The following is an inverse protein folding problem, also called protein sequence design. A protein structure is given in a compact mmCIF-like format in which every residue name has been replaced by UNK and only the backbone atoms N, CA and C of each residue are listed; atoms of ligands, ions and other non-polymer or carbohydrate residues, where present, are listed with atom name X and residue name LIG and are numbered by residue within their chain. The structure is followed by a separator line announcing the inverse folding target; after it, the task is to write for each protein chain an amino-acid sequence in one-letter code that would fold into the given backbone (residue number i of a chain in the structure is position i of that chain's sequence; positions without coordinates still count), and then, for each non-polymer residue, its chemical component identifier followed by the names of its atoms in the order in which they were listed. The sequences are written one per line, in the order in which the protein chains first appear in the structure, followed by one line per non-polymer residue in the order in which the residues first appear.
data_IF_896291633243
#
_entry.id   IF_896291633243
#
_cell.length_a   1.000
_cell.length_b   1.000
_cell.length_c   1.000
_cell.angle_alpha   90.00
_cell.angle_beta   90.00
_cell.angle_gamma   90.00
#
_symmetry.space_group_name_H-M   'P 1'
#
loop_
_entity.id
_entity.type
_entity.pdbx_description
1 polymer ?
#
# COMPACT_ATOMS: atom_id res chain seq x y z
N UNK A 1 -14.13 43.17 50.92
CA UNK A 1 -14.09 42.38 50.07
C UNK A 1 -13.77 41.09 51.10
N UNK A 2 -13.97 40.38 50.55
CA UNK A 2 -13.46 38.67 51.57
C UNK A 2 -13.34 38.19 50.56
N UNK A 3 -12.34 37.68 50.04
CA UNK A 3 -12.36 37.04 48.70
C UNK A 3 -11.77 35.31 49.54
N UNK A 4 -12.92 34.51 48.81
CA UNK A 4 -13.39 33.42 49.43
C UNK A 4 -11.84 32.55 49.42
N UNK A 5 -11.18 32.19 50.19
CA UNK A 5 -9.71 31.48 50.03
C UNK A 5 -10.35 30.05 49.28
N UNK A 6 -11.48 29.25 49.73
CA UNK A 6 -12.14 28.44 48.43
C UNK A 6 -11.76 28.35 47.09
N UNK A 7 -12.45 29.47 46.76
CA UNK A 7 -12.38 29.90 45.38
C UNK A 7 -11.02 30.16 44.44
N UNK A 8 -10.09 30.34 45.58
CA UNK A 8 -8.92 30.78 45.37
C UNK A 8 -8.02 29.88 45.03
N UNK A 9 -8.20 28.86 45.85
CA UNK A 9 -7.57 27.60 45.84
C UNK A 9 -7.91 26.22 44.96
N UNK A 10 -9.48 26.97 44.63
CA UNK A 10 -9.87 25.64 43.80
C UNK A 10 -9.48 26.19 42.23
N UNK A 11 -9.15 27.30 41.98
CA UNK A 11 -9.17 28.19 40.86
C UNK A 11 -7.50 27.85 40.56
N UNK A 12 -6.72 27.80 41.38
CA UNK A 12 -5.15 27.02 41.32
C UNK A 12 -4.95 25.48 41.13
N UNK A 13 -5.69 25.20 41.83
CA UNK A 13 -5.83 23.53 41.79
C UNK A 13 -5.90 23.08 40.35
N UNK A 14 -7.04 24.10 39.59
CA UNK A 14 -7.17 23.33 37.77
C UNK A 14 -6.06 24.06 36.83
N UNK A 15 -5.64 25.48 37.68
CA UNK A 15 -4.19 25.45 36.77
C UNK A 15 -3.02 24.89 37.05
N UNK A 16 -2.85 24.32 38.12
CA UNK A 16 -1.62 23.42 38.17
C UNK A 16 -2.31 21.68 37.29
N UNK A 17 -3.36 21.59 37.52
CA UNK A 17 -3.76 20.33 36.88
C UNK A 17 -3.85 20.44 35.15
N UNK A 18 -3.83 21.94 34.62
CA UNK A 18 -3.54 22.00 33.01
C UNK A 18 -2.16 22.39 32.60
N UNK A 19 -1.78 22.80 34.06
CA UNK A 19 -0.17 22.94 33.27
C UNK A 19 0.68 21.34 33.62
N UNK A 20 0.17 20.30 34.03
CA UNK A 20 0.95 19.68 34.06
C UNK A 20 -0.02 18.33 32.95
N UNK A 21 -1.01 18.46 32.65
CA UNK A 21 -1.57 18.05 31.47
C UNK A 21 -1.02 18.22 30.38
N UNK A 22 -0.70 19.64 30.24
CA UNK A 22 -0.09 20.18 29.11
C UNK A 22 1.62 20.00 28.83
N UNK A 23 2.07 19.49 29.94
CA UNK A 23 3.60 19.37 30.62
C UNK A 23 3.50 17.44 30.25
N UNK A 24 2.32 16.80 30.42
CA UNK A 24 2.30 15.45 29.99
C UNK A 24 1.85 15.38 28.41
N UNK A 25 1.04 16.31 27.85
CA UNK A 25 0.94 15.88 26.04
C UNK A 25 2.37 16.22 25.99
N UNK A 26 3.04 16.90 26.25
CA UNK A 26 4.47 17.02 25.59
C UNK A 26 5.85 15.89 25.87
N UNK A 27 5.30 15.05 26.68
CA UNK A 27 5.92 14.22 27.15
C UNK A 27 5.87 12.92 26.88
N UNK A 28 4.84 13.04 26.79
CA UNK A 28 4.46 11.30 26.43
C UNK A 28 3.81 12.17 24.42
N UNK A 29 4.51 12.41 24.08
CA UNK A 29 4.86 12.31 22.22
C UNK A 29 3.79 11.10 21.83
N UNK A 30 3.01 12.03 21.91
CA UNK A 30 1.41 10.80 21.31
C UNK A 30 2.56 11.08 19.60
N UNK A 31 2.56 10.01 19.41
CA UNK A 31 3.81 10.06 18.29
C UNK A 31 3.11 10.91 17.14
N UNK A 32 4.03 11.45 16.29
CA UNK A 32 4.25 11.84 15.42
C UNK A 32 3.51 10.70 14.72
N UNK A 33 2.35 11.08 14.28
CA UNK A 33 1.97 10.12 13.00
C UNK A 33 2.99 9.66 12.45
N UNK A 34 3.78 8.74 12.19
CA UNK A 34 4.75 8.54 10.98
C UNK A 34 3.77 8.49 9.65
N UNK A 35 3.66 9.64 9.34
CA UNK A 35 3.55 10.02 8.13
C UNK A 35 4.95 9.42 7.48
N UNK A 36 4.95 8.37 7.30
CA UNK A 36 5.32 7.64 6.34
C UNK A 36 6.18 8.58 5.21
N UNK A 37 7.23 8.85 5.25
CA UNK A 37 7.92 9.62 4.14
C UNK A 37 7.28 9.47 3.20
N UNK A 38 6.23 9.93 2.64
CA UNK A 38 5.82 10.04 0.99
C UNK A 38 6.96 10.35 0.54
N UNK A 39 7.59 8.87 0.21
CA UNK A 39 8.26 8.19 -0.67
C UNK A 39 8.09 9.57 -1.79
N UNK A 40 9.02 10.38 -2.17
CA UNK A 40 8.85 11.22 -3.61
C UNK A 40 9.08 9.70 -4.44
N UNK A 41 8.08 9.86 -5.54
CA UNK A 41 8.00 8.41 -6.30
C UNK A 41 9.19 8.34 -7.44
N UNK A 42 10.29 7.64 -7.01
CA UNK A 42 10.95 7.35 -8.09
C UNK A 42 10.58 6.11 -8.69
N UNK A 43 10.54 6.38 -9.77
CA UNK A 43 9.78 4.95 -11.01
C UNK A 43 10.07 3.56 -9.74
N UNK A 44 9.16 2.58 -9.04
CA UNK A 44 9.65 1.41 -8.96
C UNK A 44 10.50 0.95 -9.67
N UNK A 45 11.45 0.38 -8.98
CA UNK A 45 12.49 -0.25 -9.34
C UNK A 45 12.04 -2.04 -9.79
N UNK A 46 11.60 -2.06 -10.80
CA UNK A 46 10.91 -3.47 -11.27
C UNK A 46 11.96 -4.22 -11.28
N UNK A 47 11.91 -5.71 -11.10
CA UNK A 47 13.20 -6.43 -11.05
C UNK A 47 13.45 -6.57 -12.38
N UNK A 48 14.64 -6.76 -12.96
CA UNK A 48 15.14 -6.81 -14.41
C UNK A 48 14.56 -7.99 -14.86
N UNK A 49 13.84 -7.85 -16.36
CA UNK A 49 12.72 -8.85 -16.60
C UNK A 49 11.64 -8.96 -16.43
N UNK A 50 11.08 -8.35 -15.52
CA UNK A 50 9.68 -7.64 -15.85
C UNK A 50 9.02 -6.76 -16.45
N UNK A 51 8.12 -6.54 -16.97
CA UNK A 51 7.41 -5.68 -17.66
C UNK A 51 6.09 -5.92 -17.12
N UNK A 52 5.20 -4.95 -16.77
CA UNK A 52 4.00 -4.65 -16.38
C UNK A 52 2.90 -3.52 -16.79
N UNK A 53 2.39 -4.17 -17.98
CA UNK A 53 1.09 -3.53 -17.79
C UNK A 53 -0.27 -3.57 -17.39
N UNK A 54 -1.29 -2.49 -17.16
CA UNK A 54 -1.90 -2.71 -16.50
C UNK A 54 -2.85 -1.80 -17.09
N UNK A 55 -4.45 -1.90 -17.17
CA UNK A 55 -5.62 -1.52 -17.73
C UNK A 55 -6.79 -1.77 -17.03
N UNK A 56 -8.32 -1.54 -17.40
CA UNK A 56 -8.98 -1.02 -16.77
C UNK A 56 -9.38 -2.28 -16.09
N UNK A 57 -9.30 -3.66 -16.68
CA UNK A 57 -9.64 -5.12 -16.50
C UNK A 57 -8.93 -6.11 -16.39
N UNK A 58 -7.46 -5.68 -16.58
CA UNK A 58 -6.59 -6.65 -16.48
C UNK A 58 -5.07 -6.32 -16.04
N UNK A 59 -4.44 -6.83 -14.97
CA UNK A 59 -2.95 -6.95 -15.46
C UNK A 59 -1.98 -7.86 -15.87
N UNK A 60 -1.27 -7.12 -17.06
CA UNK A 60 -0.26 -8.18 -17.95
C UNK A 60 1.11 -7.86 -17.39
N UNK A 61 1.83 -9.53 -16.92
CA UNK A 61 3.22 -9.21 -16.26
C UNK A 61 3.59 -10.05 -17.35
N UNK A 62 4.78 -9.51 -18.43
CA UNK A 62 5.55 -9.90 -19.19
C UNK A 62 6.94 -10.42 -18.46
N UNK A 63 7.46 -11.32 -18.43
CA UNK A 63 8.91 -12.15 -17.92
C UNK A 63 9.92 -12.72 -19.08
N UNK A 64 10.55 -11.85 -18.86
CA UNK A 64 11.61 -12.11 -20.35
C UNK A 64 11.96 -13.58 -19.80
N UNK A 65 12.85 -14.36 -20.75
CA UNK A 65 13.26 -15.84 -21.20
C UNK A 65 11.87 -16.87 -20.24
N UNK A 66 10.79 -16.10 -19.78
CA UNK A 66 9.97 -17.17 -18.97
C UNK A 66 10.98 -17.28 -17.21
N UNK A 67 11.58 -16.58 -17.02
CA UNK A 67 12.55 -16.84 -15.62
C UNK A 67 11.99 -16.34 -14.81
N UNK A 68 10.97 -16.70 -14.03
CA UNK A 68 10.74 -16.05 -12.90
C UNK A 68 11.41 -16.50 -11.29
N UNK A 69 12.58 -17.11 -11.26
CA UNK A 69 13.64 -17.42 -10.23
C UNK A 69 14.21 -16.58 -9.61
N UNK A 70 14.17 -15.01 -10.25
CA UNK A 70 14.48 -14.07 -9.77
C UNK A 70 13.13 -13.37 -8.88
N UNK A 71 12.15 -13.54 -9.44
CA UNK A 71 10.88 -13.17 -8.87
C UNK A 71 10.15 -13.76 -7.06
N UNK A 72 10.00 -13.15 -6.79
CA UNK A 72 9.71 -13.43 -4.89
C UNK A 72 8.31 -13.96 -5.28
N UNK A 73 7.00 -15.06 -4.19
CA UNK A 73 6.41 -15.61 -4.65
C UNK A 73 5.16 -15.24 -4.73
N UNK A 74 4.88 -14.16 -4.14
CA UNK A 74 3.79 -13.03 -3.53
C UNK A 74 3.70 -11.84 -4.03
N UNK A 75 2.40 -11.71 -4.67
CA UNK A 75 1.99 -10.58 -5.52
C UNK A 75 1.03 -10.01 -4.30
N UNK A 76 0.85 -8.70 -4.48
CA UNK A 76 -0.42 -8.12 -4.01
C UNK A 76 -1.37 -7.38 -4.97
N UNK A 77 -2.24 -7.49 -5.11
CA UNK A 77 -2.95 -6.60 -6.23
C UNK A 77 -4.35 -5.57 -5.57
N UNK A 78 -4.19 -4.40 -5.53
CA UNK A 78 -5.24 -3.24 -4.79
C UNK A 78 -5.87 -2.57 -5.95
N UNK A 79 -7.71 -2.54 -6.11
CA UNK A 79 -8.22 -2.01 -6.91
C UNK A 79 -8.64 -1.04 -6.27
N UNK A 80 -8.74 0.19 -6.81
CA UNK A 80 -9.25 1.41 -6.16
C UNK A 80 -10.68 1.77 -7.02
N UNK A 81 -11.86 1.11 -6.58
CA UNK A 81 -12.89 1.62 -7.37
C UNK A 81 -13.43 2.88 -7.64
N UNK A 82 -13.75 3.66 -8.16
CA UNK A 82 -14.69 4.91 -8.46
C UNK A 82 -15.97 5.44 -7.43
N UNK A 83 -16.28 3.60 -7.29
CA UNK A 83 -17.52 3.88 -6.79
C UNK A 83 -17.44 3.32 -4.89
N UNK A 84 -17.02 4.09 -4.11
CA UNK A 84 -16.85 3.50 -2.72
C UNK A 84 -17.60 2.25 -1.98
N UNK A 85 -18.79 1.88 -2.72
CA UNK A 85 -19.43 1.01 -1.77
C UNK A 85 -18.95 -0.36 -2.53
N UNK A 86 -17.76 -0.21 -3.57
CA UNK A 86 -17.51 -1.94 -4.06
C UNK A 86 -16.16 -1.80 -3.25
N UNK A 87 -15.54 -1.16 -2.56
CA UNK A 87 -14.76 -1.68 -2.15
C UNK A 87 -15.11 -2.17 -0.57
N UNK A 88 -13.47 -2.86 -0.08
CA UNK A 88 -13.20 -3.43 1.09
C UNK A 88 -13.44 -2.17 2.33
N UNK A 89 -13.50 -2.46 3.63
CA UNK A 89 -13.02 -1.30 4.63
C UNK A 89 -12.17 -0.43 4.75
N UNK A 90 -11.13 -1.01 3.93
CA UNK A 90 -10.01 -0.31 3.27
C UNK A 90 -9.59 0.61 2.41
N UNK A 91 -11.08 0.56 2.04
CA UNK A 91 -10.89 1.78 0.34
C UNK A 91 -10.68 0.78 -0.92
N UNK A 92 -10.34 -0.28 -0.98
CA UNK A 92 -9.84 -0.68 -2.11
C UNK A 92 -10.58 -1.98 -2.49
N UNK A 93 -9.95 -3.27 -2.94
CA UNK A 93 -10.18 -4.56 -3.01
C UNK A 93 -9.29 -5.22 -3.58
N UNK A 94 -8.59 -6.11 -2.78
CA UNK A 94 -7.28 -6.46 -2.69
C UNK A 94 -6.99 -8.41 -2.85
N UNK A 95 -6.08 -8.40 -3.54
CA UNK A 95 -5.98 -9.76 -4.42
C UNK A 95 -4.72 -10.00 -4.29
N UNK A 96 -4.35 -11.34 -3.73
CA UNK A 96 -3.28 -12.20 -3.94
C UNK A 96 -3.05 -12.85 -4.90
N UNK A 97 -2.01 -13.14 -5.34
CA UNK A 97 -1.50 -13.74 -6.08
C UNK A 97 0.28 -14.38 -6.45
N UNK A 98 0.14 -15.64 -6.84
CA UNK A 98 1.46 -16.01 -7.06
C UNK A 98 1.75 -16.50 -8.53
N UNK A 99 2.53 -16.24 -8.85
CA UNK A 99 3.04 -16.32 -10.42
C UNK A 99 3.35 -17.87 -10.44
N UNK A 100 4.03 -18.55 -9.55
CA UNK A 100 3.91 -20.12 -10.40
C UNK A 100 3.06 -20.73 -10.28
N UNK A 101 1.89 -19.79 -9.55
CA UNK A 101 0.47 -20.86 -9.00
C UNK A 101 -0.87 -20.67 -10.56
N UNK A 102 0.11 -19.66 -11.36
CA UNK A 102 -0.64 -19.06 -12.69
C UNK A 102 -0.37 -19.67 -13.84
N UNK A 103 -0.69 -19.88 -14.88
CA UNK A 103 -0.50 -20.51 -16.33
C UNK A 103 -0.73 -19.46 -17.13
N UNK A 104 0.74 -19.10 -17.97
CA UNK A 104 0.77 -17.91 -18.44
C UNK A 104 0.25 -18.20 -19.80
N UNK A 105 -0.32 -17.22 -20.26
CA UNK A 105 -1.51 -17.22 -21.04
C UNK A 105 -0.92 -17.32 -23.01
N UNK A 106 0.61 -16.33 -22.66
CA UNK A 106 1.19 -16.47 -24.01
C UNK A 106 2.62 -16.23 -24.04
N UNK A 107 3.35 -17.70 -25.03
CA UNK A 107 5.01 -17.31 -24.80
C UNK A 107 5.17 -16.32 -26.35
N UNK A 108 5.37 -15.68 -26.19
CA UNK A 108 6.23 -14.80 -27.43
C UNK A 108 7.59 -14.93 -27.39
N UNK A 109 8.13 -15.64 -28.77
CA UNK A 109 9.75 -15.23 -29.04
C UNK A 109 9.50 -13.91 -29.82
N UNK A 110 9.77 -13.01 -28.93
CA UNK A 110 10.61 -11.45 -29.68
C UNK A 110 11.98 -11.72 -29.73
N UNK A 111 12.17 -11.66 -30.93
CA UNK A 111 13.91 -11.42 -31.02
C UNK A 111 14.68 -12.65 -30.76
N UNK A 112 14.03 -14.06 -31.06
CA UNK A 112 15.30 -15.20 -30.09
C UNK A 112 14.99 -15.38 -28.68
N UNK A 113 14.53 -14.31 -28.02
CA UNK A 113 14.10 -14.84 -26.72
C UNK A 113 12.73 -14.95 -26.08
N UNK A 114 12.33 -16.48 -25.81
CA UNK A 114 10.91 -16.74 -25.07
C UNK A 114 10.58 -15.44 -24.33
N UNK A 115 9.57 -14.74 -24.45
CA UNK A 115 8.76 -14.30 -23.10
C UNK A 115 7.30 -14.95 -22.59
N UNK A 116 7.20 -14.68 -21.28
CA UNK A 116 5.92 -15.49 -20.85
C UNK A 116 5.12 -14.26 -20.17
N UNK A 117 4.09 -14.53 -20.97
CA UNK A 117 2.50 -13.54 -19.91
C UNK A 117 1.84 -14.02 -18.79
N UNK A 118 1.85 -13.27 -17.80
CA UNK A 118 0.74 -13.78 -16.66
C UNK A 118 -0.25 -13.13 -16.83
N UNK A 119 -1.53 -13.18 -17.10
CA UNK A 119 -2.34 -12.18 -17.15
C UNK A 119 -3.48 -12.89 -16.02
N UNK A 120 -3.77 -11.67 -15.08
CA UNK A 120 -4.62 -11.46 -13.90
C UNK A 120 -5.77 -10.65 -14.09
N UNK A 121 -7.10 -11.25 -14.56
CA UNK A 121 -8.14 -10.29 -14.94
C UNK A 121 -9.13 -10.45 -13.37
N UNK A 122 -9.69 -9.20 -13.67
CA UNK A 122 -10.46 -8.73 -12.25
C UNK A 122 -12.19 -8.13 -13.12
N UNK A 123 -13.10 -8.26 -12.11
CA UNK A 123 -14.24 -7.75 -12.60
C UNK A 123 -14.45 -6.52 -13.42
N UNK A 124 -15.00 -6.53 -14.42
CA UNK A 124 -14.95 -5.05 -15.03
C UNK A 124 -15.93 -3.92 -14.28
N UNK A 125 -15.12 -3.32 -13.74
CA UNK A 125 -15.31 -2.07 -12.76
C UNK A 125 -14.11 -0.68 -12.81
N UNK A 126 -15.14 0.61 -12.69
CA UNK A 126 -14.45 1.73 -13.14
C UNK A 126 -13.28 2.09 -11.88
N UNK A 127 -12.11 1.75 -12.03
CA UNK A 127 -11.26 2.06 -11.01
C UNK A 127 -10.53 3.32 -11.12
N UNK A 128 -10.47 4.16 -10.10
CA UNK A 128 -9.68 5.58 -10.00
C UNK A 128 -8.15 4.90 -10.11
N UNK A 129 -7.64 4.01 -9.46
CA UNK A 129 -6.28 3.67 -9.32
C UNK A 129 -6.25 2.02 -9.16
N UNK A 130 -5.21 1.65 -9.75
CA UNK A 130 -4.71 -0.10 -9.35
C UNK A 130 -2.98 0.01 -8.94
N UNK A 131 -2.94 -0.44 -7.62
CA UNK A 131 -2.29 -0.56 -6.99
C UNK A 131 -1.50 -2.45 -7.22
N UNK A 132 0.31 -2.79 -7.69
CA UNK A 132 0.16 -3.81 -8.12
C UNK A 132 1.70 -3.71 -7.44
N UNK A 133 1.94 -4.85 -6.42
CA UNK A 133 3.34 -4.85 -6.03
C UNK A 133 3.46 -6.54 -5.41
N UNK A 134 4.78 -6.84 -5.36
CA UNK A 134 5.42 -7.90 -5.20
C UNK A 134 5.96 -7.70 -3.25
N UNK A 135 5.78 -8.51 -2.79
CA UNK A 135 6.42 -8.42 -1.13
C UNK A 135 6.80 -10.11 -0.58
N UNK A 136 7.51 -10.14 0.41
CA UNK A 136 7.50 -11.60 0.90
C UNK A 136 7.64 -11.71 2.42
N UNK A 137 7.15 -12.66 3.27
CA UNK A 137 6.89 -12.66 4.84
C UNK A 137 8.17 -13.46 4.99
N UNK A 138 9.02 -12.19 5.51
CA UNK A 138 10.35 -13.39 6.44
C UNK A 138 9.51 -13.62 7.53
N UNK A 139 9.68 -14.34 8.13
CA UNK A 139 9.68 -14.99 9.24
C UNK A 139 7.91 -15.34 10.16
N UNK A 140 7.38 -15.49 9.02
CA UNK A 140 5.59 -15.57 8.92
C UNK A 140 5.11 -14.32 9.87
N UNK A 141 5.99 -13.24 9.75
CA UNK A 141 5.40 -11.74 10.11
C UNK A 141 5.35 -10.88 8.91
N UNK A 142 4.84 -9.37 9.11
CA UNK A 142 4.06 -8.61 8.04
C UNK A 142 4.86 -8.72 7.27
N UNK A 143 4.44 -8.38 5.88
CA UNK A 143 5.18 -8.44 4.81
C UNK A 143 6.31 -7.40 4.14
N UNK A 144 7.31 -7.71 4.03
CA UNK A 144 8.12 -6.72 3.36
C UNK A 144 7.80 -6.52 1.87
N UNK A 145 7.63 -5.43 1.75
CA UNK A 145 7.34 -5.10 -0.15
C UNK A 145 8.24 -4.55 -0.66
N UNK A 146 8.56 -5.29 -1.51
CA UNK A 146 9.59 -5.14 -2.48
C UNK A 146 9.94 -4.20 -3.61
N UNK A 147 8.45 -4.20 -4.41
CA UNK A 147 8.16 -3.06 -4.90
C UNK A 147 7.07 -3.32 -5.20
N UNK A 148 6.36 -1.53 -5.21
CA UNK A 148 4.63 -1.50 -5.85
C UNK A 148 4.50 -0.44 -7.13
N UNK A 149 3.87 -0.60 -7.95
CA UNK A 149 3.66 -0.09 -9.03
C UNK A 149 1.99 0.85 -8.89
N UNK A 150 2.38 1.76 -8.86
CA UNK A 150 0.88 2.63 -9.08
C UNK A 150 0.59 2.93 -10.60
N UNK A 151 -0.46 2.86 -10.62
CA UNK A 151 -1.06 3.50 -12.05
C UNK A 151 -2.32 4.08 -11.87
N UNK A 152 -2.90 5.43 -11.75
CA UNK A 152 -3.34 6.08 -11.95
C UNK A 152 -4.41 6.04 -12.85
N UNK A 153 -5.34 5.79 -13.96
CA UNK A 153 -6.54 6.17 -14.76
C UNK A 153 -7.40 7.78 -14.44
N UNK A 154 -7.01 8.66 -14.39
CA UNK A 154 -7.58 10.07 -14.50
C UNK A 154 -8.98 9.90 -14.95
N UNK A 155 -9.62 10.55 -14.41
CA UNK A 155 -10.94 10.87 -14.55
C UNK A 155 -11.35 11.39 -16.00
#
# INVERSE_FOLDING_TARGET
MKVDLKIVTAALFFALIAVGVLAFVRWTGVGKVMESPVLAQAEPVLPRGLDVKLTTGEVTLEVQACDISALHEEFFLHLYPADPSLAEPEEFISQQFNLKKLKPVVNQNRAGVASCHYRVEFSPTVLTRVSLGQFRMPNGRCCEVLWIKDVKFDE
#
